data_IF_880363808918
#
_entry.id   IF_880363808918
#
_cell.length_a   1.000
_cell.length_b   1.000
_cell.length_c   1.000
_cell.angle_alpha   90.00
_cell.angle_beta   90.00
_cell.angle_gamma   90.00
#
_symmetry.space_group_name_H-M   'P 1'
#
loop_
_entity.id
_entity.type
_entity.pdbx_description
1 polymer ?
#
# COMPACT_ATOMS: atom_id res chain seq x y z
N UNK A 1 -19.84 23.90 22.70
CA UNK A 1 -18.98 24.66 22.32
C UNK A 1 -19.52 25.75 21.43
N UNK A 2 -19.76 26.74 20.96
CA UNK A 2 -20.08 27.84 20.73
C UNK A 2 -19.56 28.33 18.91
N UNK A 3 -20.24 28.48 18.17
CA UNK A 3 -19.34 28.39 16.96
C UNK A 3 -18.52 29.63 16.72
N UNK A 4 -17.76 30.27 17.86
CA UNK A 4 -16.83 31.09 18.01
C UNK A 4 -15.43 30.83 18.74
N UNK A 5 -15.53 30.23 19.88
CA UNK A 5 -14.69 29.87 20.35
C UNK A 5 -13.40 29.04 19.54
N UNK A 6 -12.16 29.57 19.68
CA UNK A 6 -10.89 29.45 19.31
C UNK A 6 -10.58 28.47 20.10
N UNK A 7 -10.16 26.97 19.27
CA UNK A 7 -9.72 25.98 19.90
C UNK A 7 -7.73 26.12 20.06
N UNK A 8 -7.49 26.87 21.36
CA UNK A 8 -6.29 27.02 22.14
C UNK A 8 -5.11 25.68 21.89
N UNK A 9 -5.79 25.14 22.47
CA UNK A 9 -5.59 23.57 23.07
C UNK A 9 -6.19 22.04 22.73
N UNK A 10 -5.80 21.16 22.44
CA UNK A 10 -6.15 19.66 22.47
C UNK A 10 -5.97 18.54 22.70
N UNK A 11 -5.69 17.92 23.92
CA UNK A 11 -4.95 16.70 23.64
C UNK A 11 -5.16 15.64 25.41
N UNK A 12 -5.23 14.55 24.26
CA UNK A 12 -5.72 13.31 25.79
C UNK A 12 -4.52 13.39 26.92
N UNK A 13 -4.42 13.00 28.06
CA UNK A 13 -3.91 13.13 29.39
C UNK A 13 -3.95 11.99 30.59
N UNK A 14 -2.75 11.11 30.69
CA UNK A 14 -3.03 10.09 31.69
C UNK A 14 -2.78 10.92 32.92
N UNK A 15 -3.73 11.40 33.77
CA UNK A 15 -3.85 12.34 35.10
C UNK A 15 -4.01 11.38 36.32
N UNK A 16 -3.07 11.63 37.54
CA UNK A 16 -3.68 11.07 38.55
C UNK A 16 -4.33 11.97 39.22
N UNK A 17 -5.34 11.31 40.03
CA UNK A 17 -6.65 11.83 41.14
C UNK A 17 -6.04 11.01 42.20
N UNK A 18 -5.81 12.54 42.95
CA UNK A 18 -5.70 11.35 44.72
C UNK A 18 -7.02 12.34 45.45
N UNK A 19 -7.08 10.80 46.06
CA UNK A 19 -8.17 11.01 46.73
C UNK A 19 -8.05 11.53 48.34
N UNK A 20 -9.46 11.52 48.80
CA UNK A 20 -9.11 11.93 50.29
C UNK A 20 -8.89 10.87 51.19
N UNK A 21 -9.02 10.12 50.63
CA UNK A 21 -8.36 8.64 51.35
C UNK A 21 -6.41 8.04 51.46
N UNK A 22 -5.87 8.98 50.85
CA UNK A 22 -4.87 8.91 49.90
C UNK A 22 -4.96 7.55 48.48
N UNK A 23 -5.95 7.21 48.22
CA UNK A 23 -6.14 6.40 47.09
C UNK A 23 -5.89 7.65 45.73
N UNK A 24 -5.34 6.64 44.87
CA UNK A 24 -4.12 7.58 43.54
C UNK A 24 -5.15 6.91 42.40
N UNK A 25 -5.49 7.33 41.53
CA UNK A 25 -6.99 6.69 40.40
C UNK A 25 -6.47 7.34 39.09
N UNK A 26 -5.73 6.71 38.14
CA UNK A 26 -5.30 7.51 36.95
C UNK A 26 -6.36 7.20 35.94
N UNK A 27 -6.51 8.51 35.35
CA UNK A 27 -7.80 8.50 34.65
C UNK A 27 -7.32 9.14 32.82
N UNK A 28 -7.60 8.68 32.14
CA UNK A 28 -7.23 9.03 30.75
C UNK A 28 -8.42 10.26 30.23
N UNK A 29 -7.57 11.48 30.06
CA UNK A 29 -8.70 12.91 30.27
C UNK A 29 -8.47 13.41 28.84
N UNK A 30 -9.17 13.84 28.38
CA UNK A 30 -9.45 14.59 26.89
C UNK A 30 -9.22 16.05 27.94
N UNK A 31 -8.28 16.88 27.69
CA UNK A 31 -7.83 18.51 28.12
C UNK A 31 -8.47 19.69 27.29
N UNK A 32 -8.70 19.56 27.08
CA UNK A 32 -9.35 21.21 26.02
C UNK A 32 -9.26 22.63 26.72
N UNK A 33 -8.05 23.62 26.09
CA UNK A 33 -8.70 24.94 26.27
C UNK A 33 -8.72 25.76 25.05
N UNK A 34 -10.43 26.69 25.06
CA UNK A 34 -10.46 27.38 24.21
C UNK A 34 -10.38 28.92 24.62
N UNK A 35 -10.52 29.79 23.74
CA UNK A 35 -10.30 30.98 23.91
C UNK A 35 -11.28 32.02 22.91
N UNK A 36 -12.67 32.60 23.46
CA UNK A 36 -13.44 33.47 22.78
C UNK A 36 -13.36 34.85 22.54
N UNK A 37 -12.08 35.19 23.41
CA UNK A 37 -11.81 36.84 23.10
C UNK A 37 -11.84 37.47 24.36
N UNK A 38 -13.41 36.74 25.10
CA UNK A 38 -13.68 37.81 26.53
C UNK A 38 -12.60 36.67 28.04
N UNK A 39 -13.31 35.67 27.52
CA UNK A 39 -12.52 34.22 28.26
C UNK A 39 -12.16 33.17 28.02
N UNK A 40 -10.84 32.95 28.70
CA UNK A 40 -10.81 31.35 28.41
C UNK A 40 -11.25 30.36 29.07
N UNK A 41 -11.73 28.64 28.44
CA UNK A 41 -12.57 28.18 28.74
C UNK A 41 -11.57 27.05 28.91
N UNK A 42 -11.68 26.42 30.39
CA UNK A 42 -10.36 25.11 30.42
C UNK A 42 -11.77 23.84 30.68
N UNK A 43 -11.66 23.36 29.88
CA UNK A 43 -12.28 22.08 30.14
C UNK A 43 -11.61 20.38 30.37
N UNK A 44 -12.23 19.54 31.14
CA UNK A 44 -11.12 18.41 31.47
C UNK A 44 -12.53 17.17 31.18
N UNK A 45 -12.59 16.32 30.47
CA UNK A 45 -14.18 15.46 30.07
C UNK A 45 -12.91 13.59 30.30
N UNK A 46 -13.60 12.60 30.98
CA UNK A 46 -13.26 11.43 30.48
C UNK A 46 -14.34 11.14 29.41
N UNK A 47 -13.79 10.62 28.46
CA UNK A 47 -14.44 9.89 27.19
C UNK A 47 -15.25 8.48 27.58
N UNK A 48 -14.85 7.87 28.30
CA UNK A 48 -15.55 6.81 28.95
C UNK A 48 -16.81 6.83 29.91
N UNK A 49 -16.60 7.88 30.76
CA UNK A 49 -17.17 8.39 31.51
C UNK A 49 -17.92 9.59 31.12
N UNK A 50 -19.23 10.07 31.05
CA UNK A 50 -19.73 11.23 30.62
C UNK A 50 -20.15 12.35 31.68
N UNK A 51 -19.94 11.67 32.87
CA UNK A 51 -20.64 12.14 33.93
C UNK A 51 -19.30 12.99 34.67
N UNK A 52 -17.95 12.36 34.31
CA UNK A 52 -16.77 13.15 34.60
C UNK A 52 -16.42 14.40 33.43
N UNK A 53 -17.01 15.06 33.78
CA UNK A 53 -16.89 16.28 32.80
C UNK A 53 -16.33 18.15 34.10
N UNK A 54 -15.67 18.58 34.03
CA UNK A 54 -15.31 19.66 34.25
C UNK A 54 -14.94 20.74 33.36
N UNK A 55 -15.51 22.26 33.90
CA UNK A 55 -15.55 23.07 32.79
C UNK A 55 -15.15 24.05 34.02
N UNK A 56 -14.02 25.28 33.47
CA UNK A 56 -13.42 26.47 34.32
C UNK A 56 -14.11 27.61 33.14
N UNK A 57 -14.68 28.56 33.36
CA UNK A 57 -14.11 29.87 32.39
C UNK A 57 -13.62 30.83 33.07
N UNK A 58 -12.59 31.29 32.75
CA UNK A 58 -11.51 32.50 33.36
C UNK A 58 -12.05 33.41 32.63
N UNK A 59 -12.59 34.79 32.64
CA UNK A 59 -12.47 35.74 32.28
C UNK A 59 -11.31 36.51 33.13
N UNK A 60 -10.81 38.06 32.54
CA UNK A 60 -9.87 38.73 33.63
C UNK A 60 -10.64 39.09 34.40
N UNK A 61 -11.28 39.01 34.94
CA UNK A 61 -11.77 39.51 36.38
C UNK A 61 -11.93 37.98 37.21
N UNK A 62 -11.65 36.93 36.67
CA UNK A 62 -11.68 35.62 37.82
C UNK A 62 -10.08 35.57 37.58
N UNK A 63 -9.39 35.72 36.49
CA UNK A 63 -7.79 35.87 36.63
C UNK A 63 -7.33 36.85 37.46
N UNK A 64 -7.43 37.98 37.87
CA UNK A 64 -7.22 39.16 38.63
C UNK A 64 -7.35 38.07 40.39
N UNK A 65 -8.26 37.68 40.21
CA UNK A 65 -8.60 36.80 41.88
C UNK A 65 -7.32 35.39 41.84
N UNK A 66 -7.31 34.65 40.79
CA UNK A 66 -6.21 34.18 40.92
C UNK A 66 -4.85 34.82 40.83
N UNK A 67 -4.63 35.79 40.22
CA UNK A 67 -3.21 36.44 39.89
C UNK A 67 -3.26 37.01 41.82
N UNK A 68 -4.20 37.54 42.23
CA UNK A 68 -3.64 37.72 43.62
C UNK A 68 -3.73 36.45 44.61
N UNK A 69 -4.37 35.59 44.50
CA UNK A 69 -4.37 34.10 45.62
C UNK A 69 -3.35 33.39 45.10
N UNK A 70 -2.96 33.58 44.06
CA UNK A 70 -1.56 32.23 43.75
C UNK A 70 -0.09 33.49 43.84
N UNK A 71 -0.22 34.93 43.94
CA UNK A 71 1.01 35.74 43.86
C UNK A 71 1.55 35.36 42.54
N UNK A 72 0.60 35.38 41.42
CA UNK A 72 1.38 35.52 39.74
C UNK A 72 1.46 37.15 38.94
N UNK A 73 2.79 36.93 39.07
CA UNK A 73 3.48 37.90 38.29
C UNK A 73 3.42 37.88 36.99
N UNK A 74 2.16 38.23 36.76
CA UNK A 74 1.93 38.23 35.16
C UNK A 74 0.60 38.98 34.71
N UNK A 75 0.69 38.92 33.44
CA UNK A 75 -0.86 39.61 33.13
C UNK A 75 -1.99 38.41 32.65
N UNK A 76 -3.11 38.72 32.25
CA UNK A 76 -3.90 37.64 31.44
C UNK A 76 -3.63 37.63 30.45
N UNK A 77 -3.05 38.37 29.43
CA UNK A 77 -2.32 37.37 27.98
C UNK A 77 -1.49 36.29 27.93
N UNK A 78 -0.16 36.97 29.40
CA UNK A 78 0.56 35.53 29.67
C UNK A 78 0.37 34.52 30.19
N UNK A 79 -0.81 35.00 30.92
CA UNK A 79 -1.61 33.20 31.68
C UNK A 79 -1.84 32.47 30.77
N UNK A 80 -2.98 33.02 29.15
CA UNK A 80 -3.43 31.77 28.47
C UNK A 80 -2.37 31.09 28.23
N UNK A 81 -0.84 31.98 27.76
CA UNK A 81 -0.20 31.11 26.69
C UNK A 81 0.99 30.47 28.01
N UNK A 82 1.13 30.70 29.31
CA UNK A 82 1.68 29.97 30.41
C UNK A 82 0.95 28.80 30.67
N UNK A 83 -0.43 28.81 30.51
CA UNK A 83 -1.04 27.49 30.88
C UNK A 83 -1.20 26.71 29.54
N UNK A 84 -0.59 26.60 28.21
CA UNK A 84 -0.47 26.21 27.04
C UNK A 84 0.74 25.61 27.66
N UNK A 85 1.71 26.69 27.30
CA UNK A 85 2.82 26.17 27.83
C UNK A 85 3.38 24.76 28.71
N UNK A 86 2.35 25.48 29.72
CA UNK A 86 2.52 24.39 31.25
C UNK A 86 1.86 23.09 30.81
N UNK A 87 0.72 22.87 29.64
CA UNK A 87 0.30 21.95 29.22
C UNK A 87 1.30 21.07 28.39
N UNK A 88 2.55 22.17 27.66
CA UNK A 88 3.15 20.89 26.61
C UNK A 88 4.34 20.51 27.88
N UNK A 89 4.43 20.98 28.72
CA UNK A 89 5.89 20.74 29.39
C UNK A 89 5.25 19.52 30.12
N UNK A 90 3.70 19.05 30.75
CA UNK A 90 3.58 17.98 30.73
C UNK A 90 3.52 16.97 29.76
N UNK A 91 2.92 16.80 28.56
CA UNK A 91 3.15 16.01 28.08
C UNK A 91 4.82 15.63 27.71
N UNK A 92 5.36 16.90 27.90
CA UNK A 92 7.35 16.69 27.62
C UNK A 92 7.71 15.66 28.85
N UNK A 93 6.96 15.62 30.36
CA UNK A 93 7.42 14.97 31.45
C UNK A 93 8.30 16.29 32.50
N UNK A 94 8.50 17.25 31.53
CA UNK A 94 9.42 18.64 32.40
C UNK A 94 8.45 19.18 33.59
N UNK A 95 7.06 18.97 34.20
CA UNK A 95 6.48 19.31 34.96
C UNK A 95 5.25 18.30 34.95
N UNK A 96 4.33 17.87 36.20
CA UNK A 96 3.45 17.23 36.59
C UNK A 96 2.33 18.19 36.67
N UNK A 97 0.99 17.19 36.43
CA UNK A 97 -0.23 17.68 36.61
C UNK A 97 -1.01 16.36 38.00
N UNK A 98 -1.65 16.86 38.58
CA UNK A 98 -2.65 15.90 39.60
C UNK A 98 -3.92 16.91 39.65
N UNK A 99 -5.07 15.62 39.42
CA UNK A 99 -6.02 16.10 39.96
C UNK A 99 -6.35 15.77 41.53
N UNK A 100 -7.52 16.62 41.96
CA UNK A 100 -7.89 16.36 43.37
C UNK A 100 -9.62 16.77 43.12
N UNK A 101 -10.32 15.47 43.82
CA UNK A 101 -12.00 15.72 43.49
C UNK A 101 -12.51 16.01 44.92
N UNK A 102 -13.39 17.33 45.17
CA UNK A 102 -13.96 17.64 46.23
C UNK A 102 -15.28 17.80 45.88
N UNK A 103 -16.46 17.05 45.85
CA UNK A 103 -17.67 17.32 45.30
C UNK A 103 -17.76 17.19 43.66
N UNK A 104 -18.45 18.45 43.65
CA UNK A 104 -18.44 19.13 42.20
C UNK A 104 -17.32 19.90 41.72
N UNK A 105 -16.22 20.00 42.19
CA UNK A 105 -15.09 20.53 41.95
C UNK A 105 -13.74 19.72 41.77
N UNK A 106 -13.19 20.01 40.89
CA UNK A 106 -12.13 19.34 40.83
C UNK A 106 -10.88 20.18 41.06
N UNK A 107 -9.77 20.03 41.67
CA UNK A 107 -8.67 21.03 42.21
C UNK A 107 -7.70 20.41 40.88
N UNK A 108 -7.08 21.28 39.73
CA UNK A 108 -5.79 20.52 38.67
C UNK A 108 -4.88 21.45 39.10
N UNK A 109 -4.07 20.77 39.92
CA UNK A 109 -2.09 21.67 39.99
C UNK A 109 -1.12 21.06 39.05
N UNK A 110 -0.39 21.99 38.90
CA UNK A 110 0.78 22.34 38.25
C UNK A 110 1.51 22.04 38.75
N UNK A 111 2.68 21.05 38.69
CA UNK A 111 3.76 21.14 39.93
C UNK A 111 5.27 20.69 38.89
N UNK A 112 6.33 20.66 39.67
CA UNK A 112 7.55 19.78 40.00
C UNK A 112 7.61 19.45 41.13
N UNK A 113 8.73 18.22 41.03
CA UNK A 113 8.83 17.51 42.08
C UNK A 113 10.39 17.84 42.72
N UNK A 114 10.87 18.80 43.68
CA UNK A 114 11.94 18.63 44.15
C UNK A 114 12.23 17.75 44.88
N UNK A 115 13.41 17.73 45.63
CA UNK A 115 14.42 16.54 46.22
C UNK A 115 12.96 16.34 48.09
N UNK A 116 12.84 17.57 48.22
CA UNK A 116 11.68 16.91 49.55
C UNK A 116 10.46 17.82 49.34
N UNK A 117 9.84 18.33 48.33
CA UNK A 117 8.89 18.89 48.11
C UNK A 117 8.18 19.26 46.70
N UNK A 118 7.08 19.28 46.49
CA UNK A 118 6.19 19.13 45.68
C UNK A 118 6.16 20.94 45.37
N UNK A 119 7.01 21.89 44.42
CA UNK A 119 6.46 23.21 44.06
C UNK A 119 5.99 23.14 42.95
N UNK A 120 4.58 24.20 43.44
CA UNK A 120 3.35 24.38 42.53
C UNK A 120 3.81 25.19 41.86
N UNK A 121 3.20 25.61 40.41
CA UNK A 121 2.97 26.46 39.47
C UNK A 121 2.06 27.12 39.59
N UNK A 122 1.29 26.31 39.44
CA UNK A 122 -0.68 26.87 39.49
C UNK A 122 -1.79 26.06 39.78
N UNK A 123 -2.23 26.50 40.21
CA UNK A 123 -4.04 25.68 40.74
C UNK A 123 -4.87 26.08 39.99
N UNK A 124 -5.90 25.45 39.34
CA UNK A 124 -7.20 25.91 39.05
C UNK A 124 -8.45 25.05 39.25
N UNK A 125 -9.21 25.70 39.93
CA UNK A 125 -10.63 24.63 40.50
C UNK A 125 -10.98 24.72 39.22
N UNK A 126 -11.92 24.00 38.66
CA UNK A 126 -12.93 23.58 37.37
C UNK A 126 -13.90 23.28 38.72
N UNK A 127 -15.31 23.29 38.33
CA UNK A 127 -16.53 22.89 38.18
C UNK A 127 -17.48 22.31 37.40
N UNK A 128 -17.93 21.30 37.98
CA UNK A 128 -18.81 20.03 37.51
C UNK A 128 -19.35 20.72 36.16
N UNK A 129 -19.35 20.30 34.98
CA UNK A 129 -20.27 20.94 33.77
C UNK A 129 -21.66 20.65 34.17
N UNK A 130 -22.76 21.86 33.88
CA UNK A 130 -23.81 21.62 33.61
C UNK A 130 -24.54 20.21 32.84
N UNK A 131 -25.47 19.75 33.91
CA UNK A 131 -25.99 18.18 33.32
C UNK A 131 -26.79 19.08 31.61
N UNK A 132 -27.31 19.79 31.82
CA UNK A 132 -28.00 20.64 30.45
C UNK A 132 -26.40 20.79 29.31
N UNK A 133 -25.76 21.03 29.75
CA UNK A 133 -24.67 21.27 28.79
C UNK A 133 -24.08 19.68 27.88
N UNK A 134 -23.73 19.34 29.05
CA UNK A 134 -23.29 17.69 28.97
C UNK A 134 -24.67 17.37 28.03
N UNK A 135 -25.64 16.92 27.95
CA UNK A 135 -26.63 16.65 26.59
C UNK A 135 -26.76 17.38 25.74
N UNK A 136 -26.66 18.99 25.83
CA UNK A 136 -26.50 19.40 24.28
C UNK A 136 -25.33 19.00 22.79
N UNK A 137 -24.17 18.71 24.20
CA UNK A 137 -22.82 18.65 24.02
C UNK A 137 -22.88 17.28 23.10
N UNK A 138 -23.48 15.93 23.45
CA UNK A 138 -23.63 14.90 23.62
C UNK A 138 -24.30 14.90 22.38
N UNK A 139 -25.19 15.34 22.37
CA UNK A 139 -26.53 15.33 21.25
C UNK A 139 -25.83 16.13 19.81
N UNK A 140 -24.53 16.82 19.82
CA UNK A 140 -24.30 17.05 18.81
C UNK A 140 -22.99 16.64 18.01
N UNK A 141 -21.90 15.96 19.29
CA UNK A 141 -21.59 14.89 18.86
C UNK A 141 -21.62 13.30 18.47
N UNK A 142 -23.04 13.26 18.71
CA UNK A 142 -23.85 12.01 18.31
C UNK A 142 -24.52 12.46 17.06
N UNK A 143 -24.81 13.96 16.67
CA UNK A 143 -25.20 14.55 15.34
C UNK A 143 -24.21 14.58 13.94
N UNK A 144 -23.06 14.92 14.11
CA UNK A 144 -21.92 14.51 13.74
C UNK A 144 -21.20 13.68 13.16
N UNK A 145 -21.35 12.42 14.39
CA UNK A 145 -21.36 10.71 13.87
C UNK A 145 -21.87 10.30 13.06
N UNK A 146 -23.52 10.52 13.41
CA UNK A 146 -24.40 10.59 12.10
C UNK A 146 -24.28 11.28 10.72
N UNK A 147 -23.89 11.90 10.87
CA UNK A 147 -23.23 12.45 9.43
C UNK A 147 -22.53 12.22 8.73
N UNK A 148 -21.12 12.06 9.55
CA UNK A 148 -19.69 10.74 9.19
C UNK A 148 -20.15 9.62 8.94
N UNK A 149 -21.20 8.65 8.99
CA UNK A 149 -21.50 7.35 9.24
C UNK A 149 -22.35 7.91 7.78
N UNK A 150 -23.18 8.53 7.51
CA UNK A 150 -23.68 8.76 6.38
C UNK A 150 -23.13 8.99 5.23
N UNK A 151 -22.44 9.94 5.41
CA UNK A 151 -21.14 10.44 4.50
C UNK A 151 -20.39 8.89 4.54
N UNK A 152 -19.85 8.46 4.88
CA UNK A 152 -19.20 7.14 4.56
C UNK A 152 -19.69 5.79 4.25
N UNK A 153 -21.07 5.46 4.20
CA UNK A 153 -21.97 4.54 3.70
C UNK A 153 -22.26 4.86 2.27
N UNK A 154 -22.21 6.41 2.07
CA UNK A 154 -21.95 6.82 0.69
C UNK A 154 -21.07 5.96 -0.12
N UNK A 155 -19.41 6.47 0.35
CA UNK A 155 -18.33 6.64 -0.19
C UNK A 155 -17.85 5.06 -0.12
N UNK A 156 -18.73 4.06 1.00
CA UNK A 156 -18.64 2.89 0.68
C UNK A 156 -19.21 2.19 -0.67
N UNK A 157 -20.56 2.61 -0.75
CA UNK A 157 -21.34 2.50 -1.74
C UNK A 157 -20.83 2.56 -3.50
N UNK A 158 -20.61 3.72 -3.47
CA UNK A 158 -19.80 3.74 -4.43
C UNK A 158 -18.79 3.17 -4.86
N UNK A 159 -18.09 3.01 -4.00
CA UNK A 159 -16.19 2.08 -4.02
C UNK A 159 -17.00 0.84 -4.14
N UNK A 160 -17.91 -0.01 -4.00
CA UNK A 160 -18.34 -1.26 -3.97
C UNK A 160 -18.96 -1.29 -5.45
N UNK A 161 -19.30 -0.44 -5.91
CA UNK A 161 -19.97 -0.47 -7.16
C UNK A 161 -18.82 -0.15 -7.95
N UNK A 162 -17.84 0.68 -7.90
CA UNK A 162 -16.54 0.81 -8.93
C UNK A 162 -15.79 -0.40 -8.89
N UNK A 163 -15.90 -1.36 -7.63
CA UNK A 163 -15.16 -2.54 -7.98
C UNK A 163 -16.03 -3.78 -9.19
N UNK A 164 -16.92 -3.52 -8.44
CA UNK A 164 -17.54 -4.74 -9.43
C UNK A 164 -17.67 -3.93 -11.14
N UNK A 165 -17.59 -2.97 -11.65
CA UNK A 165 -17.44 -2.64 -12.76
C UNK A 165 -15.88 -2.97 -13.54
N UNK A 166 -15.03 -3.09 -12.08
CA UNK A 166 -13.59 -3.37 -12.61
C UNK A 166 -13.55 -4.87 -12.64
N UNK A 167 -14.20 -5.72 -11.54
CA UNK A 167 -14.37 -7.29 -11.76
C UNK A 167 -15.14 -7.58 -13.44
N UNK A 168 -15.56 -7.04 -13.67
CA UNK A 168 -16.61 -7.07 -15.16
C UNK A 168 -15.40 -6.59 -16.50
N UNK A 169 -14.99 -5.48 -16.16
CA UNK A 169 -13.74 -5.62 -17.17
C UNK A 169 -12.31 -6.02 -16.93
N UNK A 170 -11.93 -6.74 -15.87
CA UNK A 170 -11.26 -8.06 -15.71
C UNK A 170 -11.75 -9.51 -16.95
N UNK A 171 -12.79 -9.33 -16.43
CA UNK A 171 -13.46 -10.90 -16.74
C UNK A 171 -13.45 -10.83 -18.77
N UNK A 172 -14.17 -9.97 -18.95
CA UNK A 172 -13.93 -9.40 -20.49
C UNK A 172 -12.38 -9.22 -21.06
N UNK A 173 -11.46 -9.04 -20.24
CA UNK A 173 -10.44 -8.89 -21.00
C UNK A 173 -9.70 -10.56 -20.71
N UNK A 174 -10.19 -11.27 -19.76
CA UNK A 174 -9.82 -12.60 -20.10
C UNK A 174 -10.55 -13.33 -20.89
N UNK A 175 -11.97 -13.34 -21.49
CA UNK A 175 -12.41 -13.67 -22.39
C UNK A 175 -11.78 -13.26 -24.07
N UNK A 176 -11.07 -12.06 -23.77
CA UNK A 176 -10.74 -11.35 -24.97
C UNK A 176 -9.13 -12.17 -25.30
N UNK A 177 -8.15 -12.37 -24.01
CA UNK A 177 -7.12 -12.71 -24.23
C UNK A 177 -7.13 -14.21 -24.65
N UNK A 178 -8.37 -15.06 -23.94
CA UNK A 178 -8.37 -16.51 -24.47
C UNK A 178 -8.81 -16.35 -25.94
N UNK A 179 -9.81 -15.57 -26.55
CA UNK A 179 -10.17 -15.74 -27.57
C UNK A 179 -8.65 -15.51 -28.78
N UNK A 180 -7.82 -14.33 -28.03
CA UNK A 180 -6.86 -13.98 -28.94
C UNK A 180 -5.68 -15.09 -29.31
N UNK A 181 -5.77 -15.97 -27.86
CA UNK A 181 -4.61 -17.02 -27.59
C UNK A 181 -5.24 -18.63 -28.52
N UNK A 182 -6.18 -18.36 -28.40
CA UNK A 182 -6.93 -19.60 -29.73
C UNK A 182 -6.76 -19.25 -30.78
N UNK A 183 -7.27 -18.05 -31.53
CA UNK A 183 -6.73 -17.85 -33.03
C UNK A 183 -5.07 -17.62 -33.20
N UNK A 184 -4.12 -17.40 -32.22
CA UNK A 184 -2.92 -17.53 -32.40
C UNK A 184 -2.16 -18.99 -32.56
N UNK A 185 -3.13 -19.82 -31.66
CA UNK A 185 -2.65 -21.53 -31.54
C UNK A 185 -2.90 -22.16 -32.99
N UNK A 186 -4.31 -21.33 -33.86
CA UNK A 186 -5.01 -21.93 -34.50
C UNK A 186 -3.83 -21.28 -35.51
N UNK A 187 -3.79 -20.33 -36.00
CA UNK A 187 -2.75 -19.59 -37.01
C UNK A 187 -1.41 -20.06 -37.53
N UNK A 188 -0.97 -20.11 -36.22
CA UNK A 188 0.33 -21.17 -35.86
C UNK A 188 0.49 -22.70 -36.19
N UNK A 189 -0.86 -23.74 -35.93
CA UNK A 189 -0.44 -25.06 -36.53
C UNK A 189 -1.15 -24.92 -38.23
N UNK A 190 -1.43 -24.03 -38.35
CA UNK A 190 -2.02 -23.87 -39.92
C UNK A 190 -0.33 -23.48 -40.62
N UNK A 191 0.48 -22.91 -40.24
CA UNK A 191 1.58 -22.19 -40.37
C UNK A 191 2.51 -23.78 -40.03
N UNK A 192 2.47 -24.87 -39.46
CA UNK A 192 3.76 -25.70 -39.26
C UNK A 192 3.31 -26.15 -40.12
N UNK A 193 1.87 -26.32 -40.57
CA UNK A 193 1.25 -27.96 -41.60
C UNK A 193 2.13 -27.48 -42.97
N UNK A 194 1.77 -26.04 -43.11
CA UNK A 194 1.86 -25.67 -44.81
C UNK A 194 3.65 -25.57 -44.71
N UNK A 195 4.06 -25.04 -44.13
CA UNK A 195 5.83 -25.43 -43.60
C UNK A 195 6.16 -26.70 -44.07
N UNK A 196 5.26 -27.94 -43.49
CA UNK A 196 5.83 -29.65 -43.04
C UNK A 196 5.42 -30.19 -44.55
N UNK A 197 4.29 -29.42 -45.05
CA UNK A 197 3.87 -29.76 -45.90
C UNK A 197 4.74 -29.59 -47.64
N UNK A 198 5.10 -28.35 -47.26
CA UNK A 198 6.34 -27.81 -48.37
C UNK A 198 7.26 -28.48 -48.54
N UNK A 199 8.25 -28.80 -47.09
CA UNK A 199 9.43 -29.34 -47.23
C UNK A 199 9.03 -31.51 -47.66
N UNK A 200 8.17 -31.22 -47.17
CA UNK A 200 7.84 -32.85 -47.69
C UNK A 200 8.28 -33.45 -48.80
N UNK A 201 7.25 -32.19 -49.69
CA UNK A 201 7.45 -31.72 -51.36
C UNK A 201 8.64 -31.32 -51.51
N UNK A 202 9.32 -30.87 -51.12
CA UNK A 202 10.85 -30.35 -51.66
C UNK A 202 11.41 -31.55 -51.91
N UNK A 203 11.51 -32.20 -50.52
CA UNK A 203 12.47 -33.58 -50.16
C UNK A 203 12.14 -34.67 -51.09
N UNK A 204 11.02 -34.81 -51.66
CA UNK A 204 10.29 -35.82 -52.50
C UNK A 204 10.63 -35.52 -53.93
N UNK A 205 11.12 -34.48 -54.08
CA UNK A 205 11.49 -33.98 -55.17
C UNK A 205 12.97 -34.12 -55.84
N UNK A 206 13.98 -33.87 -54.79
CA UNK A 206 15.38 -33.69 -54.20
C UNK A 206 15.51 -35.54 -54.51
N UNK A 207 14.61 -36.34 -53.39
CA UNK A 207 15.06 -37.98 -53.70
C UNK A 207 14.66 -38.25 -55.01
N UNK A 208 13.78 -38.06 -55.88
CA UNK A 208 12.92 -38.22 -57.03
C UNK A 208 14.40 -38.24 -58.23
N UNK A 209 14.67 -36.90 -58.29
CA UNK A 209 16.21 -36.24 -58.65
C UNK A 209 17.16 -37.05 -58.83
N UNK A 210 17.54 -37.67 -57.25
CA UNK A 210 18.57 -38.42 -56.51
C UNK A 210 18.34 -39.74 -57.13
N UNK A 211 17.46 -40.19 -57.30
CA UNK A 211 17.03 -41.72 -57.78
C UNK A 211 17.08 -41.94 -59.52
N UNK A 212 16.83 -40.52 -60.29
CA UNK A 212 17.39 -40.15 -61.67
C UNK A 212 18.53 -40.60 -62.13
N UNK A 213 19.30 -39.69 -61.08
CA UNK A 213 20.91 -39.65 -61.47
C UNK A 213 21.70 -40.72 -60.62
N UNK A 214 21.00 -41.61 -60.19
CA UNK A 214 21.85 -42.98 -59.84
C UNK A 214 21.26 -43.56 -61.04
N UNK A 215 20.06 -43.96 -61.24
CA UNK A 215 19.85 -44.57 -62.45
C UNK A 215 20.81 -44.50 -63.86
N UNK A 216 21.07 -43.30 -63.98
CA UNK A 216 21.92 -42.69 -65.13
C UNK A 216 23.61 -43.15 -64.94
N UNK A 217 23.95 -43.30 -63.84
CA UNK A 217 25.45 -43.07 -63.41
C UNK A 217 24.98 -44.68 -63.65
N UNK A 218 24.58 -45.74 -62.79
CA UNK A 218 24.53 -47.25 -63.34
C UNK A 218 24.00 -47.31 -64.74
N UNK A 219 23.64 -46.83 -65.52
CA UNK A 219 23.95 -47.19 -67.13
C UNK A 219 25.02 -46.88 -67.71
N UNK A 220 25.48 -45.54 -67.08
CA UNK A 220 27.26 -45.42 -67.56
C UNK A 220 28.12 -46.08 -67.37
N UNK A 221 27.73 -46.50 -65.93
CA UNK A 221 28.80 -47.63 -65.28
C UNK A 221 28.66 -49.39 -66.28
N UNK A 222 27.52 -49.42 -66.72
CA UNK A 222 27.21 -50.40 -67.43
C UNK A 222 28.08 -50.33 -69.15
N UNK A 223 27.82 -49.41 -69.34
CA UNK A 223 28.14 -48.72 -70.55
C UNK A 223 29.58 -48.81 -70.87
N UNK A 224 30.53 -47.82 -69.58
CA UNK A 224 31.62 -48.10 -69.59
C UNK A 224 32.47 -49.41 -69.38
N UNK A 225 31.40 -50.55 -68.85
CA UNK A 225 32.17 -51.63 -68.93
C UNK A 225 32.11 -52.27 -69.75
N UNK A 226 30.87 -52.24 -70.83
CA UNK A 226 31.03 -53.01 -72.11
C UNK A 226 31.97 -52.58 -73.06
N UNK A 227 32.45 -50.94 -73.42
CA UNK A 227 33.16 -50.62 -73.65
C UNK A 227 34.66 -51.16 -72.99
N UNK A 228 34.84 -51.23 -72.17
CA UNK A 228 36.26 -52.16 -71.86
C UNK A 228 36.08 -53.49 -71.65
N UNK A 229 35.38 -54.18 -71.89
CA UNK A 229 35.12 -55.92 -72.27
C UNK A 229 35.69 -55.64 -73.85
N UNK A 230 34.64 -54.46 -74.69
CA UNK A 230 35.15 -54.71 -76.04
C UNK A 230 36.84 -54.29 -76.27
N UNK A 231 36.86 -53.56 -75.74
CA UNK A 231 38.61 -53.09 -75.90
C UNK A 231 39.44 -54.00 -75.60
N UNK A 232 39.18 -55.36 -74.33
CA UNK A 232 40.33 -56.18 -73.99
C UNK A 232 39.87 -57.48 -75.18
N UNK A 233 38.62 -56.96 -75.60
CA UNK A 233 38.57 -58.38 -76.75
C UNK A 233 39.29 -58.19 -77.68
N UNK A 234 39.12 -56.54 -78.32
CA UNK A 234 39.90 -56.42 -79.66
C UNK A 234 41.39 -56.47 -79.71
N UNK A 235 41.79 -55.98 -78.22
CA UNK A 235 43.25 -56.26 -78.46
C UNK A 235 44.04 -57.29 -77.88
N UNK A 236 43.02 -58.65 -77.56
CA UNK A 236 43.11 -59.75 -77.74
C UNK A 236 43.07 -60.58 -79.04
N UNK A 237 41.82 -59.83 -79.76
CA UNK A 237 42.23 -60.06 -81.20
C UNK A 237 43.45 -59.55 -82.24
N UNK A 238 43.84 -58.07 -81.81
CA UNK A 238 45.01 -57.97 -82.11
C UNK A 238 46.09 -58.40 -81.71
N UNK A 239 46.27 -58.73 -81.00
CA UNK A 239 47.44 -59.73 -80.52
C UNK A 239 47.67 -60.78 -80.92
N UNK A 240 46.03 -61.72 -81.68
CA UNK A 240 46.11 -63.04 -82.47
C UNK A 240 46.57 -62.47 -83.90
N UNK A 241 46.27 -61.79 -84.66
CA UNK A 241 46.45 -61.09 -85.61
C UNK A 241 48.22 -60.94 -85.66
N UNK A 242 48.84 -60.46 -84.16
CA UNK A 242 50.24 -60.05 -84.81
C UNK A 242 50.78 -61.64 -84.23
N UNK A 243 50.43 -62.43 -83.93
CA UNK A 243 51.03 -63.15 -83.49
C UNK A 243 50.93 -64.32 -85.13
N UNK A 244 49.62 -64.62 -85.79
CA UNK A 244 49.80 -64.92 -87.06
C UNK A 244 50.34 -64.13 -88.07
N UNK A 245 50.38 -62.78 -87.97
CA UNK A 245 51.54 -61.81 -88.64
C UNK A 245 53.05 -62.32 -88.95
N UNK A 246 53.43 -62.37 -87.26
CA UNK A 246 54.66 -63.27 -87.11
C UNK A 246 54.97 -64.47 -87.87
N UNK A 247 53.80 -65.33 -87.69
CA UNK A 247 54.48 -67.06 -87.95
C UNK A 247 54.30 -66.92 -89.45
N UNK A 248 53.68 -65.80 -90.30
CA UNK A 248 53.74 -65.82 -91.65
C UNK A 248 55.29 -64.98 -92.27
N UNK A 249 55.61 -64.44 -91.62
CA UNK A 249 57.08 -63.90 -91.77
C UNK A 249 58.09 -64.61 -91.36
N UNK A 250 57.74 -65.82 -90.24
CA UNK A 250 59.14 -67.07 -90.15
C UNK A 250 58.55 -67.64 -91.69
N UNK A 251 57.52 -67.71 -92.30
CA UNK A 251 57.02 -69.00 -93.40
C UNK A 251 57.41 -68.31 -94.63
N UNK A 252 58.30 -66.76 -94.95
CA UNK A 252 58.77 -66.59 -96.12
C UNK A 252 60.26 -66.71 -95.70
#
# INVERSE_FOLDING_TARGET
MTLNDSCLYAASHRIPFYHKNGFIEERQLSTILSDNGERIQIKLRDLSDCCFNFTENISIREFEKIRVNQTLDINYGEFKTNIIEMLHQFQTGEIYLKGELQDKKCLLTFYTKSKIKNIIFLMLELHLTDQSEIITEMYLEMSEVQNTNKRLQKQLCMSKKQVQEKELEVEKLEITKNIIMSQFCRCFQQVDELFSTKINYIQNLVLNKMCIFKTQIMNLQKHVESIKKDNDSKAIKNKQILVKLQDLQQKS
#
